data_IF_089281202728
#
_entry.id   IF_089281202728
#
_cell.length_a   1.000
_cell.length_b   1.000
_cell.length_c   1.000
_cell.angle_alpha   90.00
_cell.angle_beta   90.00
_cell.angle_gamma   90.00
#
_symmetry.space_group_name_H-M   'P 1'
#
loop_
_entity.id
_entity.type
_entity.pdbx_description
1 polymer ?
#
# COMPACT_ATOMS: atom_id res chain seq x y z
N UNK A 1 2.90 32.98 11.23
CA UNK A 1 2.63 32.43 9.71
C UNK A 1 2.43 30.98 9.54
N UNK A 2 1.25 30.48 9.61
CA UNK A 2 1.29 29.53 9.45
C UNK A 2 -0.12 29.34 8.34
N UNK A 3 0.34 29.99 6.72
CA UNK A 3 -0.62 29.39 5.96
C UNK A 3 0.22 28.52 4.74
N UNK A 4 0.22 27.33 5.38
CA UNK A 4 0.87 26.72 4.59
C UNK A 4 0.82 24.73 4.84
N UNK A 5 -0.64 24.87 5.70
CA UNK A 5 -1.45 23.61 5.87
C UNK A 5 -1.44 22.80 4.41
N UNK A 6 -0.07 22.40 4.11
CA UNK A 6 -0.06 21.78 2.53
C UNK A 6 -1.64 20.40 2.72
N UNK A 7 -2.32 20.99 1.63
CA UNK A 7 -3.38 19.96 0.97
C UNK A 7 -2.97 18.97 0.72
N UNK A 8 -1.85 17.44 1.14
CA UNK A 8 -1.20 16.63 0.82
C UNK A 8 -2.00 15.15 0.74
N UNK A 9 -3.04 15.80 -0.45
CA UNK A 9 -3.95 14.45 -0.81
C UNK A 9 -3.38 14.02 -1.94
N UNK A 10 -1.85 13.45 -1.85
CA UNK A 10 -0.81 13.23 -2.44
C UNK A 10 -1.52 11.79 -2.78
N UNK A 11 -1.42 11.07 -1.13
CA UNK A 11 -1.79 10.00 -0.93
C UNK A 11 -2.62 9.50 -1.31
N UNK A 12 -4.28 9.84 -1.53
CA UNK A 12 -5.29 9.52 -1.84
C UNK A 12 -4.72 9.20 -3.13
N UNK A 13 -4.49 10.27 -3.85
CA UNK A 13 -4.33 10.00 -5.30
C UNK A 13 -3.42 9.09 -5.91
N UNK A 14 -2.25 9.27 -5.05
CA UNK A 14 -1.62 7.74 -5.59
C UNK A 14 -2.15 6.28 -5.07
N UNK A 15 -3.16 6.23 -4.10
CA UNK A 15 -4.10 4.74 -4.36
C UNK A 15 -4.74 4.96 -5.15
N UNK A 16 -5.32 5.55 -5.60
CA UNK A 16 -6.12 6.02 -7.52
C UNK A 16 -5.48 5.67 -8.20
N UNK A 17 -4.33 6.28 -8.13
CA UNK A 17 -3.46 5.55 -9.86
C UNK A 17 -3.29 3.83 -9.35
N UNK A 18 -2.71 3.47 -7.96
CA UNK A 18 -2.46 2.18 -7.82
C UNK A 18 -3.29 1.45 -8.50
N UNK A 19 -4.95 1.63 -8.15
CA UNK A 19 -5.93 1.02 -7.91
C UNK A 19 -6.21 1.13 -9.76
N UNK A 20 -6.37 2.04 -10.50
CA UNK A 20 -6.59 1.96 -11.78
C UNK A 20 -5.43 1.42 -12.38
N UNK A 21 -4.20 1.54 -12.37
CA UNK A 21 -3.24 0.03 -12.92
C UNK A 21 -3.71 -0.85 -13.03
N UNK A 22 -3.96 -1.63 -11.86
CA UNK A 22 -3.77 -2.64 -10.95
C UNK A 22 -5.45 -3.19 -11.52
N UNK A 23 -6.50 -2.56 -11.99
CA UNK A 23 -7.46 -2.53 -12.65
C UNK A 23 -7.50 -2.89 -14.41
N UNK A 24 -6.55 -1.69 -14.77
CA UNK A 24 -6.22 -2.19 -16.27
C UNK A 24 -6.03 -3.24 -16.32
N UNK A 25 -4.94 -4.05 -15.80
CA UNK A 25 -3.62 -4.57 -15.71
C UNK A 25 -4.78 -5.88 -15.74
N UNK A 26 -5.61 -5.87 -14.62
CA UNK A 26 -6.55 -7.14 -14.59
C UNK A 26 -7.25 -7.33 -16.02
N UNK A 27 -8.01 -6.10 -16.37
CA UNK A 27 -8.97 -6.76 -17.62
C UNK A 27 -7.85 -6.79 -19.02
N UNK A 28 -7.24 -6.21 -18.88
CA UNK A 28 -6.24 -6.33 -20.18
C UNK A 28 -5.32 -8.06 -20.37
N UNK A 29 -4.65 -8.39 -18.64
CA UNK A 29 -4.75 -9.56 -18.73
C UNK A 29 -5.59 -10.86 -18.97
N UNK A 30 -7.00 -10.86 -18.52
CA UNK A 30 -8.28 -11.38 -18.70
C UNK A 30 -8.67 -11.76 -20.12
N UNK A 31 -8.40 -10.85 -20.73
CA UNK A 31 -8.37 -11.36 -22.75
C UNK A 31 -7.07 -12.25 -23.26
N UNK A 32 -6.17 -12.02 -22.21
CA UNK A 32 -4.84 -12.91 -23.47
C UNK A 32 -5.00 -14.58 -22.86
N UNK A 33 -5.80 -14.55 -21.45
CA UNK A 33 -5.51 -16.07 -20.79
C UNK A 33 -6.39 -17.26 -21.63
N UNK A 34 -6.22 -18.42 -22.08
CA UNK A 34 -6.99 -19.42 -22.89
C UNK A 34 -8.04 -19.99 -21.79
N UNK A 35 -9.39 -20.52 -22.47
CA UNK A 35 -10.04 -20.98 -21.87
C UNK A 35 -9.74 -21.75 -20.40
N UNK A 36 -8.99 -22.55 -20.54
CA UNK A 36 -9.17 -23.26 -19.37
C UNK A 36 -8.12 -22.81 -18.18
N UNK A 37 -7.48 -21.94 -18.30
CA UNK A 37 -7.16 -21.10 -16.86
C UNK A 37 -7.45 -20.79 -16.12
N UNK A 38 -8.72 -21.64 -15.52
CA UNK A 38 -9.76 -21.14 -14.37
C UNK A 38 -8.92 -20.08 -13.70
N UNK A 39 -7.80 -20.77 -12.73
CA UNK A 39 -7.42 -20.00 -11.45
C UNK A 39 -6.73 -18.74 -11.89
N UNK A 40 -6.24 -18.55 -13.23
CA UNK A 40 -6.21 -17.25 -13.84
C UNK A 40 -7.11 -16.16 -14.08
N UNK A 41 -8.09 -16.54 -14.28
CA UNK A 41 -9.43 -15.70 -14.54
C UNK A 41 -9.58 -15.51 -13.21
N UNK A 42 -9.66 -16.51 -11.80
CA UNK A 42 -10.20 -15.81 -10.73
C UNK A 42 -9.28 -14.88 -9.95
N UNK A 43 -7.90 -15.45 -10.48
CA UNK A 43 -6.76 -14.48 -9.82
C UNK A 43 -7.08 -12.82 -10.69
N UNK A 44 -7.26 -12.51 -11.78
CA UNK A 44 -7.63 -11.57 -12.07
C UNK A 44 -9.29 -11.05 -11.93
N UNK A 45 -9.61 -11.73 -11.19
CA UNK A 45 -10.88 -11.09 -10.66
C UNK A 45 -11.21 -10.74 -9.14
N UNK A 46 -9.50 -11.07 -8.69
CA UNK A 46 -9.49 -10.71 -7.43
C UNK A 46 -8.86 -9.23 -7.60
N UNK A 47 -7.62 -9.03 -8.65
CA UNK A 47 -7.17 -7.75 -8.82
C UNK A 47 -8.01 -7.12 -9.68
N UNK A 48 -9.21 -6.98 -10.30
CA UNK A 48 -10.28 -6.18 -10.69
C UNK A 48 -10.78 -5.44 -9.49
N UNK A 49 -10.98 -6.28 -8.25
CA UNK A 49 -11.89 -6.35 -7.14
C UNK A 49 -11.28 -5.07 -5.98
N UNK A 50 -9.89 -5.70 -6.00
CA UNK A 50 -8.63 -4.51 -5.30
C UNK A 50 -8.58 -3.84 -6.07
N UNK A 51 -8.89 -3.44 -7.52
CA UNK A 51 -7.98 -1.90 -7.88
C UNK A 51 -9.27 -1.13 -8.25
N UNK A 52 -10.60 -1.87 -8.51
CA UNK A 52 -12.06 -1.32 -8.22
C UNK A 52 -11.81 -0.48 -6.61
N UNK A 53 -11.60 -1.30 -5.84
CA UNK A 53 -11.48 -1.04 -4.41
C UNK A 53 -10.85 0.65 -4.08
N UNK A 54 -9.72 0.31 -4.91
CA UNK A 54 -8.67 1.80 -4.43
C UNK A 54 -9.24 2.89 -4.88
N UNK A 55 -9.80 2.58 -6.35
CA UNK A 55 -10.16 3.49 -7.11
C UNK A 55 -11.32 4.10 -6.55
N UNK A 56 -12.33 3.00 -5.99
CA UNK A 56 -13.70 3.92 -5.27
C UNK A 56 -13.42 4.85 -4.18
N UNK A 57 -12.47 3.81 -3.22
CA UNK A 57 -12.30 4.57 -2.16
C UNK A 57 -11.10 6.35 -1.71
N UNK A 58 -10.62 5.74 -2.51
CA UNK A 58 -9.60 6.92 -2.87
C UNK A 58 -10.40 8.05 -3.50
N UNK A 59 -11.52 7.98 -4.27
CA UNK A 59 -12.30 8.97 -5.16
C UNK A 59 -13.39 9.39 -4.04
N UNK A 60 -13.86 8.53 -3.31
CA UNK A 60 -14.97 8.95 -1.94
C UNK A 60 -14.14 9.86 -1.35
N UNK A 61 -13.22 9.24 -1.12
CA UNK A 61 -11.84 10.40 0.46
C UNK A 61 -11.38 12.07 -0.43
N UNK A 62 -11.42 11.74 -1.24
CA UNK A 62 -10.85 12.71 -2.35
C UNK A 62 -12.57 13.97 -2.62
N UNK A 63 -12.79 13.19 -2.30
CA UNK A 63 -14.51 14.32 -2.59
C UNK A 63 -14.50 14.72 -1.10
N UNK A 64 -14.92 13.94 -0.17
CA UNK A 64 -14.85 14.00 0.98
C UNK A 64 -13.83 15.15 1.91
N UNK A 65 -12.72 15.06 1.24
CA UNK A 65 -11.58 15.80 1.28
C UNK A 65 -12.03 17.14 0.81
N UNK A 66 -12.17 17.12 -0.01
CA UNK A 66 -13.26 18.73 -0.65
C UNK A 66 -13.91 19.56 -0.29
N UNK A 67 -14.74 18.79 0.61
CA UNK A 67 -15.92 19.21 0.55
C UNK A 67 -16.10 19.35 2.47
N UNK A 68 -15.30 18.87 3.26
CA UNK A 68 -15.40 18.90 4.41
C UNK A 68 -14.79 20.53 4.90
N UNK A 69 -15.26 21.14 6.31
CA UNK A 69 -14.90 22.37 6.28
C UNK A 69 -13.60 22.41 6.98
N UNK A 70 -12.95 23.98 6.84
CA UNK A 70 -11.32 24.51 7.34
C UNK A 70 -11.15 24.17 9.00
N UNK A 71 -12.37 23.80 9.42
CA UNK A 71 -12.38 23.65 11.31
C UNK A 71 -12.29 22.35 11.18
N UNK A 72 -13.01 21.43 10.90
CA UNK A 72 -13.08 19.71 11.20
C UNK A 72 -11.49 19.00 10.45
N UNK A 73 -11.23 19.67 9.35
CA UNK A 73 -9.81 19.97 8.86
C UNK A 73 -8.58 19.99 9.80
N UNK A 74 -8.59 20.96 10.64
CA UNK A 74 -7.54 21.72 11.56
C UNK A 74 -8.12 20.55 13.12
N UNK A 75 -9.08 20.18 13.10
CA UNK A 75 -9.31 19.24 14.53
C UNK A 75 -9.01 17.62 14.12
N UNK A 76 -9.16 17.26 12.83
CA UNK A 76 -8.45 16.10 12.23
C UNK A 76 -6.98 16.18 12.44
N UNK A 77 -6.25 17.57 11.82
CA UNK A 77 -4.87 17.61 11.80
C UNK A 77 -4.67 17.87 13.49
N UNK A 78 -5.08 17.87 14.25
CA UNK A 78 -4.13 18.11 15.45
C UNK A 78 -4.39 17.07 16.43
N UNK A 79 -5.75 15.83 16.37
CA UNK A 79 -5.65 14.95 16.50
C UNK A 79 -4.67 14.19 15.83
N UNK A 80 -3.83 13.87 14.53
CA UNK A 80 -2.93 13.05 13.84
C UNK A 80 -1.60 13.67 14.30
N UNK A 81 -1.89 14.70 14.89
CA UNK A 81 -0.36 14.84 15.61
C UNK A 81 -0.30 14.84 16.73
N UNK A 82 -0.93 14.50 17.73
CA UNK A 82 -1.00 14.44 19.24
C UNK A 82 -0.31 13.30 19.59
N UNK A 83 0.71 13.56 20.75
CA UNK A 83 1.93 12.45 20.60
C UNK A 83 1.28 10.46 20.70
N UNK A 84 0.42 11.20 21.30
CA UNK A 84 -0.27 9.69 21.76
C UNK A 84 -0.30 8.71 20.00
N UNK A 85 -1.00 9.62 19.38
CA UNK A 85 -1.69 9.03 18.26
C UNK A 85 -0.59 8.75 17.35
N UNK A 86 0.77 9.50 17.24
CA UNK A 86 2.04 9.38 16.67
C UNK A 86 2.21 8.04 17.17
N UNK A 87 2.35 7.95 18.48
CA UNK A 87 3.30 6.74 19.26
C UNK A 87 2.07 5.05 18.77
N UNK A 88 1.22 5.44 18.72
CA UNK A 88 0.38 4.31 18.79
C UNK A 88 0.39 3.66 16.91
N UNK A 89 0.62 4.73 15.98
CA UNK A 89 0.80 4.83 14.56
C UNK A 89 2.44 4.05 14.72
N UNK A 90 3.05 4.66 15.31
CA UNK A 90 4.32 3.75 14.90
C UNK A 90 4.33 2.75 15.43
N UNK A 91 3.60 2.21 16.36
CA UNK A 91 3.78 1.11 17.08
C UNK A 91 2.93 0.10 15.86
N UNK A 92 1.95 0.34 15.15
CA UNK A 92 0.93 -0.18 14.35
C UNK A 92 2.62 -0.16 13.08
N UNK A 93 2.53 0.86 12.65
CA UNK A 93 3.42 0.50 11.58
C UNK A 93 4.77 -0.48 11.52
N UNK A 94 5.44 -0.47 12.82
CA UNK A 94 6.25 -1.68 13.55
C UNK A 94 6.05 -3.22 13.22
N UNK A 95 4.52 -3.20 13.86
CA UNK A 95 3.91 -4.31 13.91
C UNK A 95 3.65 -4.32 12.31
N UNK A 96 3.29 -3.77 11.59
CA UNK A 96 2.60 -4.20 10.04
C UNK A 96 4.11 -4.76 9.49
N UNK A 97 5.01 -4.26 9.83
CA UNK A 97 6.43 -4.09 8.89
C UNK A 97 6.68 -5.38 9.65
N UNK A 98 6.37 -6.00 10.92
CA UNK A 98 7.12 -7.41 11.19
C UNK A 98 6.41 -8.41 10.15
N UNK A 99 4.91 -8.01 10.35
CA UNK A 99 4.13 -9.62 9.67
C UNK A 99 4.37 -9.25 8.59
N UNK A 100 4.55 -8.13 7.67
CA UNK A 100 4.78 -8.93 5.88
C UNK A 100 6.24 -9.17 6.00
N UNK A 101 7.37 -8.60 6.91
CA UNK A 101 8.66 -9.31 6.60
C UNK A 101 8.28 -11.06 7.02
N UNK A 102 7.49 -11.38 7.54
CA UNK A 102 7.01 -13.23 8.23
C UNK A 102 6.05 -13.49 7.19
N UNK A 103 5.60 -12.73 6.70
CA UNK A 103 4.46 -13.34 5.05
C UNK A 103 5.98 -13.46 3.89
N UNK A 104 6.30 -12.39 3.88
CA UNK A 104 7.44 -12.79 2.46
C UNK A 104 8.49 -14.06 2.61
N UNK A 105 8.67 -14.20 4.48
CA UNK A 105 9.40 -15.32 4.88
C UNK A 105 8.79 -17.15 4.72
N UNK A 106 7.28 -16.80 5.03
CA UNK A 106 6.48 -17.88 4.68
C UNK A 106 6.55 -18.22 3.18
N UNK A 107 6.00 -16.96 2.49
CA UNK A 107 6.48 -17.27 1.06
C UNK A 107 7.15 -17.73 -0.14
N UNK A 108 8.63 -17.01 0.63
CA UNK A 108 9.81 -18.00 0.21
C UNK A 108 9.69 -19.37 0.19
N UNK A 109 9.25 -19.96 1.34
CA UNK A 109 9.50 -21.49 2.18
C UNK A 109 8.29 -22.24 1.15
N UNK A 110 7.22 -21.39 1.16
CA UNK A 110 5.81 -22.14 0.55
C UNK A 110 6.47 -22.46 -1.49
N UNK A 111 7.09 -21.10 -1.75
CA UNK A 111 7.59 -21.71 -2.73
C UNK A 111 8.49 -22.66 -3.31
N UNK A 112 9.54 -22.18 -2.80
CA UNK A 112 10.45 -23.78 -2.64
C UNK A 112 9.93 -24.70 -2.45
N UNK A 113 8.99 -25.31 -1.67
CA UNK A 113 8.31 -26.68 -1.59
C UNK A 113 7.39 -26.81 -2.76
N UNK A 114 7.09 -25.70 -3.45
CA UNK A 114 5.78 -25.79 -4.57
C UNK A 114 7.27 -26.08 -5.67
N UNK A 115 8.71 -26.20 -5.34
CA UNK A 115 9.28 -25.87 -6.76
C UNK A 115 9.57 -24.74 -7.52
N UNK A 116 8.72 -23.48 -7.07
CA UNK A 116 8.87 -22.38 -8.05
C UNK A 116 9.78 -21.55 -7.69
N UNK A 117 10.88 -21.51 -8.40
CA UNK A 117 12.08 -21.28 -7.79
C UNK A 117 11.94 -19.60 -8.25
N UNK A 118 11.52 -18.79 -9.02
CA UNK A 118 11.40 -17.68 -9.65
C UNK A 118 10.77 -16.77 -8.65
N UNK A 119 9.67 -16.98 -8.24
CA UNK A 119 8.40 -16.65 -7.21
C UNK A 119 9.34 -16.53 -5.48
N UNK A 120 9.90 -17.84 -5.40
CA UNK A 120 10.60 -17.58 -4.33
C UNK A 120 12.03 -16.90 -4.18
N UNK A 121 12.65 -16.56 -4.96
CA UNK A 121 13.62 -15.66 -5.10
C UNK A 121 13.08 -14.02 -5.21
N UNK A 122 12.15 -13.90 -5.99
CA UNK A 122 11.56 -12.65 -6.18
C UNK A 122 10.85 -12.20 -4.58
N UNK A 123 10.29 -13.52 -3.81
CA UNK A 123 9.51 -12.62 -2.63
C UNK A 123 11.08 -12.77 -1.14
N UNK A 124 12.52 -12.95 -1.45
CA UNK A 124 13.41 -12.88 -0.65
C UNK A 124 14.15 -11.29 -1.07
N UNK A 125 13.94 -11.18 -2.66
CA UNK A 125 14.51 -9.85 -3.10
C UNK A 125 13.52 -8.81 -2.52
N UNK A 126 11.96 -8.72 -3.09
CA UNK A 126 11.31 -8.15 -1.88
C UNK A 126 11.56 -7.97 -0.44
N UNK A 127 11.57 -8.82 0.52
CA UNK A 127 11.97 -8.54 1.57
C UNK A 127 12.61 -8.28 1.77
N UNK A 128 14.29 -8.01 1.05
CA UNK A 128 16.09 -7.29 1.08
C UNK A 128 15.52 -5.54 1.01
N UNK A 129 14.71 -6.05 -0.28
CA UNK A 129 14.58 -3.99 -0.68
C UNK A 129 13.83 -3.78 0.78
N UNK A 130 13.07 -4.40 1.32
CA UNK A 130 11.74 -3.96 2.25
C UNK A 130 12.77 -3.42 3.79
N UNK A 131 13.70 -4.03 3.77
CA UNK A 131 14.92 -4.12 4.98
C UNK A 131 15.29 -3.16 4.65
N UNK A 132 16.58 -3.04 3.50
CA UNK A 132 16.90 -1.91 2.91
C UNK A 132 16.47 -0.40 2.78
N UNK A 133 15.22 -0.47 2.70
CA UNK A 133 14.37 1.18 2.34
C UNK A 133 14.20 1.28 3.82
N UNK A 134 13.46 0.13 5.01
CA UNK A 134 13.67 0.71 6.58
C UNK A 134 15.15 1.28 6.74
N UNK A 135 16.26 0.88 6.45
CA UNK A 135 17.48 1.29 6.79
C UNK A 135 17.91 2.56 6.34
N UNK A 136 17.51 2.54 5.18
CA UNK A 136 17.77 3.90 4.43
C UNK A 136 17.00 4.95 5.05
N UNK A 137 15.69 4.79 5.17
CA UNK A 137 14.43 5.76 5.74
C UNK A 137 14.96 5.90 7.23
N UNK A 138 15.60 5.03 8.29
CA UNK A 138 16.17 5.63 9.46
C UNK A 138 17.30 6.24 9.75
N UNK A 139 18.40 5.77 8.73
CA UNK A 139 19.39 6.54 8.63
C UNK A 139 18.87 8.12 7.97
N UNK A 140 18.33 8.39 7.43
CA UNK A 140 17.89 9.81 6.77
C UNK A 140 16.87 10.60 8.26
N UNK A 141 16.30 10.01 8.32
CA UNK A 141 15.66 10.38 9.63
C UNK A 141 16.16 10.73 10.63
N UNK A 142 17.27 9.79 11.54
CA UNK A 142 18.12 9.93 12.60
C UNK A 142 19.40 10.80 12.14
N UNK A 143 19.88 11.34 10.70
CA UNK A 143 20.65 12.44 10.34
C UNK A 143 19.90 14.05 10.81
N UNK A 144 18.34 14.20 10.85
CA UNK A 144 17.50 15.13 10.33
C UNK A 144 16.84 15.80 11.62
N UNK A 145 16.86 14.87 12.47
CA UNK A 145 16.29 14.77 13.73
C UNK A 145 17.75 15.18 14.86
#
# INVERSE_FOLDING_TARGET
MLCKSGKNNRYWGTMIVIGIVTLVFSIVSYGNFPEDAHNMYMLMGMFSGLGGTFTVVGIIKLIRYKKISVEKLKEEEIELKDERNIQVSMAAYSIANKVASFLFVIMAFLFVWLDYRTPAFISIGALYIQILAFFIARKYFNRKM
#
